data_IF_329825641775
#
_entry.id   IF_329825641775
#
_cell.length_a   1.000
_cell.length_b   1.000
_cell.length_c   1.000
_cell.angle_alpha   90.00
_cell.angle_beta   90.00
_cell.angle_gamma   90.00
#
_symmetry.space_group_name_H-M   'P 1'
#
loop_
_entity.id
_entity.type
_entity.pdbx_description
1 polymer ?
#
# COMPACT_ATOMS: atom_id res chain seq x y z
N UNK A 1 -37.30 -30.90 73.39
CA UNK A 1 -37.09 -29.63 73.02
C UNK A 1 -36.16 -29.07 73.24
N UNK A 2 -35.16 -28.76 71.89
CA UNK A 2 -33.59 -28.39 71.49
C UNK A 2 -34.21 -26.76 71.78
N UNK A 3 -33.12 -26.35 72.44
CA UNK A 3 -33.28 -24.79 72.82
C UNK A 3 -32.60 -24.25 71.73
N UNK A 4 -33.04 -23.18 70.72
CA UNK A 4 -32.16 -22.88 69.46
C UNK A 4 -31.74 -21.90 70.24
N UNK A 5 -30.29 -21.63 70.44
CA UNK A 5 -29.67 -20.39 71.09
C UNK A 5 -28.73 -19.67 70.34
N UNK A 6 -29.40 -19.30 69.01
CA UNK A 6 -29.23 -18.80 68.05
C UNK A 6 -30.43 -18.76 66.87
N UNK A 7 -30.48 -17.42 66.45
CA UNK A 7 -31.18 -17.03 65.27
C UNK A 7 -30.95 -17.21 64.13
N UNK A 8 -31.41 -17.81 62.81
CA UNK A 8 -31.12 -18.08 61.43
C UNK A 8 -30.27 -16.72 61.25
N UNK A 9 -30.69 -15.61 61.32
CA UNK A 9 -30.18 -14.32 60.76
C UNK A 9 -28.94 -14.13 61.65
N UNK A 10 -28.53 -14.36 63.25
CA UNK A 10 -27.23 -14.12 63.73
C UNK A 10 -26.34 -14.85 62.92
N UNK A 11 -26.90 -16.61 62.62
CA UNK A 11 -25.99 -17.03 61.83
C UNK A 11 -25.37 -17.03 60.63
N UNK A 12 -25.75 -16.50 59.67
CA UNK A 12 -26.05 -15.49 58.43
C UNK A 12 -25.24 -14.55 58.41
N UNK A 13 -25.31 -13.64 59.81
CA UNK A 13 -24.87 -12.32 59.83
C UNK A 13 -23.12 -12.41 60.21
N UNK A 14 -22.48 -13.68 60.90
CA UNK A 14 -21.64 -14.26 61.41
C UNK A 14 -20.65 -15.02 60.23
N UNK A 15 -21.55 -15.56 59.72
CA UNK A 15 -20.66 -15.92 58.32
C UNK A 15 -20.42 -14.97 57.28
N UNK A 16 -21.50 -13.85 56.75
CA UNK A 16 -21.09 -13.01 56.37
C UNK A 16 -19.78 -11.90 56.47
N UNK A 17 -19.72 -11.61 57.77
CA UNK A 17 -18.99 -11.10 58.80
C UNK A 17 -17.22 -11.69 58.75
N UNK A 18 -17.38 -12.78 58.32
CA UNK A 18 -16.40 -13.65 58.57
C UNK A 18 -15.68 -13.69 57.10
N UNK A 19 -16.54 -13.59 55.71
CA UNK A 19 -15.94 -13.85 54.92
C UNK A 19 -15.56 -12.19 54.55
N UNK A 20 -15.92 -11.60 55.03
CA UNK A 20 -15.46 -9.88 54.95
C UNK A 20 -14.31 -9.87 55.59
N UNK A 21 -13.69 -10.28 56.94
CA UNK A 21 -12.70 -10.13 57.25
C UNK A 21 -11.62 -11.15 56.93
N UNK A 22 -12.38 -12.22 55.68
CA UNK A 22 -11.19 -13.00 55.35
C UNK A 22 -10.95 -12.10 53.80
N UNK A 23 -11.63 -11.07 53.11
CA UNK A 23 -11.33 -10.15 52.26
C UNK A 23 -10.55 -9.05 52.54
N UNK A 24 -10.92 -8.51 53.72
CA UNK A 24 -9.66 -7.48 54.33
C UNK A 24 -8.56 -7.90 54.52
N UNK A 25 -8.65 -9.30 55.45
CA UNK A 25 -6.77 -9.87 55.75
C UNK A 25 -6.23 -10.09 54.03
N UNK A 26 -7.00 -10.92 53.06
CA UNK A 26 -6.15 -10.93 51.61
C UNK A 26 -5.73 -9.46 51.35
N UNK A 27 -7.02 -8.24 51.25
CA UNK A 27 -6.15 -6.84 51.00
C UNK A 27 -5.10 -6.45 51.96
N UNK A 28 -5.35 -6.76 52.59
CA UNK A 28 -4.01 -6.10 53.52
C UNK A 28 -2.77 -7.05 53.29
N UNK A 29 -2.62 -8.29 52.41
CA UNK A 29 -1.59 -8.72 52.30
C UNK A 29 -1.27 -10.03 53.50
N UNK A 30 -2.37 -10.66 54.29
CA UNK A 30 -2.04 -10.90 55.29
C UNK A 30 -1.98 -12.76 54.86
N UNK A 31 -2.94 -12.64 54.21
CA UNK A 31 -3.36 -13.33 53.48
C UNK A 31 -3.73 -14.11 51.60
N UNK A 32 -2.69 -14.65 50.97
CA UNK A 32 -2.88 -14.53 49.34
C UNK A 32 -3.83 -15.09 48.82
N UNK A 33 -4.55 -15.61 49.33
CA UNK A 33 -5.23 -16.68 48.75
C UNK A 33 -7.06 -16.23 49.70
N UNK A 34 -8.02 -16.96 48.22
CA UNK A 34 -9.55 -16.06 49.27
C UNK A 34 -9.97 -17.58 48.75
N UNK A 35 -11.28 -18.15 49.62
CA UNK A 35 -12.13 -18.68 49.54
C UNK A 35 -12.92 -18.63 48.14
N UNK A 36 -13.69 -20.02 47.96
CA UNK A 36 -14.77 -19.34 46.41
C UNK A 36 -15.34 -18.60 47.07
N UNK A 37 -16.61 -18.76 47.97
CA UNK A 37 -17.40 -17.96 48.76
C UNK A 37 -17.10 -16.23 48.95
N UNK A 38 -15.93 -15.89 49.59
CA UNK A 38 -15.07 -15.12 49.34
C UNK A 38 -14.72 -14.17 48.36
N UNK A 39 -14.44 -14.71 47.22
CA UNK A 39 -14.12 -14.30 46.02
C UNK A 39 -15.28 -14.17 44.97
N UNK A 40 -16.68 -15.11 44.84
CA UNK A 40 -17.71 -14.14 44.80
C UNK A 40 -18.58 -13.20 45.11
N UNK A 41 -18.67 -12.98 46.20
CA UNK A 41 -18.74 -11.84 47.32
C UNK A 41 -17.73 -10.50 46.93
N UNK A 42 -16.59 -10.77 46.69
CA UNK A 42 -15.72 -9.52 46.23
C UNK A 42 -15.71 -9.54 44.54
N UNK A 43 -16.30 -10.21 43.65
CA UNK A 43 -16.35 -9.99 42.56
C UNK A 43 -18.23 -9.43 42.17
N UNK A 44 -18.95 -9.41 43.13
CA UNK A 44 -20.37 -9.02 43.07
C UNK A 44 -21.51 -9.56 42.65
N UNK A 45 -21.11 -11.16 42.44
CA UNK A 45 -21.49 -12.31 42.13
C UNK A 45 -22.11 -13.73 42.90
N UNK A 46 -22.85 -14.24 42.56
CA UNK A 46 -23.34 -15.18 43.18
C UNK A 46 -22.13 -16.29 42.77
N UNK A 47 -22.11 -17.76 44.07
CA UNK A 47 -21.15 -18.41 44.16
C UNK A 47 -21.55 -19.58 43.11
N UNK A 48 -22.52 -20.17 42.91
CA UNK A 48 -22.84 -20.92 41.68
C UNK A 48 -22.55 -20.10 40.46
N UNK A 49 -22.66 -18.88 40.36
CA UNK A 49 -22.35 -18.23 39.04
C UNK A 49 -20.76 -18.24 38.47
N UNK A 50 -20.40 -18.24 40.15
CA UNK A 50 -18.28 -18.37 39.70
C UNK A 50 -17.98 -19.56 39.54
N UNK A 51 -19.01 -20.35 39.94
CA UNK A 51 -18.67 -22.25 39.35
C UNK A 51 -18.95 -22.05 38.26
N UNK A 52 -20.22 -21.74 37.97
CA UNK A 52 -20.29 -21.66 36.23
C UNK A 52 -19.21 -21.39 35.60
N UNK A 53 -18.89 -20.29 35.62
CA UNK A 53 -17.60 -19.61 34.80
C UNK A 53 -16.52 -20.46 34.37
N UNK A 54 -16.02 -20.60 35.74
CA UNK A 54 -15.14 -21.82 36.24
C UNK A 54 -14.93 -23.43 35.37
N UNK A 55 -16.32 -23.94 35.09
CA UNK A 55 -16.84 -24.92 33.77
C UNK A 55 -16.95 -24.75 32.65
N UNK A 56 -16.82 -23.29 31.83
CA UNK A 56 -16.49 -23.32 30.64
C UNK A 56 -15.29 -23.74 30.21
N UNK A 57 -15.55 -24.07 28.28
CA UNK A 57 -14.28 -24.45 28.14
C UNK A 57 -14.13 -23.25 26.71
N UNK A 58 -13.20 -21.75 26.89
CA UNK A 58 -11.99 -21.77 27.37
C UNK A 58 -12.92 -21.14 29.36
N UNK A 59 -11.84 -21.02 30.29
CA UNK A 59 -13.10 -20.59 31.06
C UNK A 59 -13.37 -18.81 31.24
N UNK A 60 -14.08 -18.66 31.54
CA UNK A 60 -15.08 -17.42 31.55
C UNK A 60 -14.41 -16.04 32.58
N UNK A 61 -13.92 -16.71 33.99
CA UNK A 61 -13.16 -16.31 35.05
C UNK A 61 -11.93 -16.06 35.57
N UNK A 62 -11.94 -15.33 36.59
CA UNK A 62 -10.82 -14.94 37.27
C UNK A 62 -9.53 -16.62 37.47
N UNK A 63 -8.61 -16.50 36.70
CA UNK A 63 -7.62 -17.58 37.10
C UNK A 63 -8.05 -18.14 38.87
N UNK A 64 -7.76 -19.87 38.60
CA UNK A 64 -8.17 -20.00 40.11
C UNK A 64 -6.95 -21.56 40.27
N UNK A 65 -6.63 -21.59 41.64
CA UNK A 65 -5.95 -22.68 41.92
C UNK A 65 -6.81 -23.70 42.73
N UNK A 66 -6.83 -25.10 41.97
CA UNK A 66 -7.16 -26.16 42.66
C UNK A 66 -6.02 -26.79 43.24
N UNK A 67 -6.20 -26.79 44.71
CA UNK A 67 -5.11 -27.71 45.60
C UNK A 67 -3.88 -26.63 46.02
N UNK A 68 -3.89 -26.25 46.20
CA UNK A 68 -2.40 -25.34 47.28
C UNK A 68 -1.82 -26.66 48.13
N UNK A 69 -1.54 -27.73 47.72
CA UNK A 69 -1.02 -28.62 48.32
C UNK A 69 -1.14 -30.09 47.94
N UNK A 70 0.47 -30.53 47.52
CA UNK A 70 0.41 -31.60 46.37
C UNK A 70 -0.76 -32.23 45.60
N UNK A 71 1.01 -32.87 44.79
CA UNK A 71 0.34 -33.25 43.86
C UNK A 71 -0.42 -34.73 43.77
N UNK A 72 -1.27 -34.50 43.13
CA UNK A 72 -2.46 -35.77 42.93
C UNK A 72 -3.85 -34.77 43.42
N UNK A 73 -4.23 -34.84 41.95
CA UNK A 73 -5.47 -33.36 42.33
C UNK A 73 -7.04 -34.53 42.73
N UNK A 74 -7.21 -34.71 43.63
CA UNK A 74 -8.59 -35.63 44.21
C UNK A 74 -9.51 -34.70 43.56
N UNK A 75 -11.03 -35.54 43.55
CA UNK A 75 -12.04 -34.53 43.24
C UNK A 75 -12.60 -33.37 44.16
N UNK A 76 -12.26 -33.77 45.62
CA UNK A 76 -12.94 -32.87 46.78
C UNK A 76 -11.48 -31.60 47.20
N UNK A 77 -10.89 -31.70 45.96
CA UNK A 77 -10.21 -30.30 46.42
C UNK A 77 -11.12 -28.66 46.48
N UNK A 78 -11.20 -27.93 47.43
CA UNK A 78 -11.12 -26.85 47.21
C UNK A 78 -10.65 -25.78 46.47
N UNK A 79 -11.65 -25.02 45.96
CA UNK A 79 -10.58 -24.14 45.02
C UNK A 79 -10.70 -22.71 45.29
N UNK A 80 -9.15 -22.19 45.31
CA UNK A 80 -8.78 -20.47 46.07
C UNK A 80 -8.85 -20.08 44.62
N UNK A 81 -8.66 -18.87 45.23
CA UNK A 81 -8.39 -17.49 44.19
C UNK A 81 -7.38 -16.51 44.68
N UNK A 82 -6.29 -16.22 44.25
CA UNK A 82 -5.54 -15.15 44.25
C UNK A 82 -6.36 -13.85 44.48
N UNK A 83 -5.68 -13.58 45.62
CA UNK A 83 -6.55 -11.75 45.65
C UNK A 83 -6.19 -10.98 44.60
N UNK A 84 -4.91 -10.59 43.90
CA UNK A 84 -4.03 -9.68 42.88
C UNK A 84 -4.89 -9.94 41.52
N UNK A 85 -5.12 -11.09 41.02
CA UNK A 85 -5.26 -11.88 40.04
C UNK A 85 -7.24 -11.48 40.25
N UNK A 86 -7.95 -11.63 40.98
CA UNK A 86 -9.43 -10.91 41.18
C UNK A 86 -9.78 -9.51 40.85
N UNK A 87 -8.28 -8.59 41.80
CA UNK A 87 -8.33 -7.21 41.11
C UNK A 87 -8.10 -6.97 39.95
N UNK A 88 -6.69 -7.89 39.23
CA UNK A 88 -6.86 -7.54 38.05
C UNK A 88 -8.36 -7.84 36.99
N UNK A 89 -8.74 -8.83 36.99
CA UNK A 89 -9.75 -9.76 36.51
C UNK A 89 -10.97 -8.28 36.40
N UNK A 90 -10.86 -7.92 37.82
CA UNK A 90 -12.34 -6.85 38.08
C UNK A 90 -11.72 -5.87 37.18
N UNK A 91 -10.72 -4.99 37.38
CA UNK A 91 -10.32 -4.00 36.64
C UNK A 91 -10.35 -4.29 35.09
N UNK A 92 -9.73 -5.23 34.64
CA UNK A 92 -9.77 -5.77 32.88
C UNK A 92 -11.18 -5.74 32.81
N UNK A 93 -12.55 -5.94 33.53
CA UNK A 93 -13.99 -6.06 32.98
C UNK A 93 -14.47 -4.58 33.34
N UNK A 94 -14.26 -4.19 34.10
CA UNK A 94 -14.52 -2.28 34.51
C UNK A 94 -14.16 -1.86 33.11
N UNK A 95 -12.89 -1.72 32.33
CA UNK A 95 -12.00 -1.27 32.02
C UNK A 95 -12.79 -0.82 30.36
N UNK A 96 -14.17 -1.86 29.77
CA UNK A 96 -15.04 -2.20 28.94
C UNK A 96 -16.21 -1.22 28.58
N UNK A 97 -16.63 -0.38 29.25
CA UNK A 97 -18.12 0.38 29.56
C UNK A 97 -18.54 0.58 28.17
N UNK A 98 -20.11 0.57 27.83
CA UNK A 98 -20.67 0.17 26.33
C UNK A 98 -20.46 1.22 25.75
N UNK A 99 -20.16 2.40 26.25
CA UNK A 99 -19.26 3.71 25.53
C UNK A 99 -18.30 3.71 24.96
N UNK A 100 -17.17 2.61 25.59
CA UNK A 100 -16.09 2.90 25.03
C UNK A 100 -15.85 1.65 23.83
N UNK A 101 -16.75 0.44 23.99
CA UNK A 101 -16.58 -0.73 23.11
C UNK A 101 -17.76 -0.06 21.60
N UNK A 102 -18.28 0.64 21.44
CA UNK A 102 -19.04 0.99 20.50
C UNK A 102 -17.95 2.69 19.78
N UNK A 103 -17.23 3.22 20.69
CA UNK A 103 -15.88 3.84 20.54
C UNK A 103 -14.60 2.87 19.47
N UNK A 104 -14.83 1.58 20.13
CA UNK A 104 -13.48 0.63 19.34
C UNK A 104 -14.26 0.21 18.17
N UNK A 105 -15.38 -0.41 18.05
CA UNK A 105 -16.00 -0.41 17.03
C UNK A 105 -15.90 0.95 15.92
N UNK A 106 -16.29 1.87 15.94
CA UNK A 106 -16.39 2.81 15.35
C UNK A 106 -14.90 3.23 15.10
N UNK A 107 -14.02 2.64 15.62
CA UNK A 107 -12.01 3.05 15.06
C UNK A 107 -12.10 1.87 14.14
N UNK A 108 -12.30 1.13 15.08
CA UNK A 108 -12.43 -0.45 13.93
C UNK A 108 -12.59 0.07 12.50
N UNK A 109 -13.96 0.87 12.36
CA UNK A 109 -14.92 0.58 10.97
C UNK A 109 -14.01 1.86 10.53
N UNK A 110 -13.52 3.07 10.98
CA UNK A 110 -12.65 4.05 9.88
C UNK A 110 -11.14 3.54 9.80
N UNK A 111 -10.62 2.67 10.68
CA UNK A 111 -9.45 2.13 10.01
C UNK A 111 -9.75 1.15 8.55
N UNK A 112 -10.56 0.40 8.48
CA UNK A 112 -11.20 0.05 7.42
C UNK A 112 -10.88 0.48 6.40
N UNK A 113 -11.87 1.61 6.47
CA UNK A 113 -12.36 2.82 5.42
C UNK A 113 -10.98 3.47 5.03
N UNK A 114 -10.04 3.98 5.99
CA UNK A 114 -8.44 4.49 5.36
C UNK A 114 -8.18 3.50 4.54
N UNK A 115 -7.37 2.34 4.95
CA UNK A 115 -7.27 0.93 4.24
C UNK A 115 -7.61 1.43 2.51
N UNK A 116 -8.91 0.97 2.61
CA UNK A 116 -9.62 0.77 1.37
C UNK A 116 -9.85 2.06 0.66
N UNK A 117 -9.71 3.26 1.25
CA UNK A 117 -9.13 4.84 0.47
C UNK A 117 -7.78 4.71 0.00
N UNK A 118 -6.57 4.08 0.74
CA UNK A 118 -5.70 3.97 0.56
C UNK A 118 -5.26 3.11 -0.97
N UNK A 119 -5.43 1.50 -0.63
CA UNK A 119 -5.87 0.88 -2.07
C UNK A 119 -6.35 1.54 -3.23
N UNK A 120 -7.45 2.79 -2.55
CA UNK A 120 -8.19 3.42 -4.10
C UNK A 120 -7.37 4.52 -4.88
N UNK A 121 -6.41 4.31 -4.44
CA UNK A 121 -5.42 6.02 -4.30
C UNK A 121 -4.54 4.84 -4.95
N UNK A 122 -3.94 3.41 -4.26
CA UNK A 122 -2.93 2.73 -5.40
C UNK A 122 -2.99 2.32 -6.53
N UNK A 123 -4.49 2.06 -6.68
CA UNK A 123 -5.01 1.67 -8.06
C UNK A 123 -4.81 3.01 -8.70
N UNK A 124 -5.68 3.90 -8.40
CA UNK A 124 -5.72 5.27 -9.66
C UNK A 124 -3.99 5.21 -9.95
N UNK A 125 -3.35 5.49 -9.13
CA UNK A 125 -1.62 5.96 -9.39
C UNK A 125 -1.35 4.52 -10.23
N UNK A 126 -1.50 3.64 -10.30
CA UNK A 126 -1.03 2.30 -11.10
C UNK A 126 -1.90 2.78 -12.60
N UNK A 127 -3.45 2.87 -12.62
CA UNK A 127 -4.19 2.89 -13.81
C UNK A 127 -3.74 4.24 -14.45
N UNK A 128 -3.23 5.36 -14.00
CA UNK A 128 -2.82 6.74 -14.29
C UNK A 128 -1.07 6.21 -14.84
N UNK A 129 -0.54 5.19 -14.07
CA UNK A 129 0.78 4.58 -15.13
C UNK A 129 0.48 3.97 -16.07
N UNK A 130 -0.06 2.70 -16.33
CA UNK A 130 -0.71 2.34 -17.38
C UNK A 130 -1.17 3.58 -18.66
N UNK A 131 -1.90 4.16 -17.86
CA UNK A 131 -2.30 5.09 -19.48
C UNK A 131 -1.18 5.85 -20.16
N UNK A 132 -0.44 6.26 -19.09
CA UNK A 132 1.18 6.44 -19.26
C UNK A 132 2.23 5.94 -20.32
N UNK A 133 1.94 4.88 -19.66
CA UNK A 133 2.29 3.80 -20.94
C UNK A 133 1.92 3.32 -22.35
N UNK A 134 0.66 3.28 -22.04
CA UNK A 134 -0.08 3.09 -22.71
C UNK A 134 0.16 4.34 -23.71
N UNK A 135 -0.21 6.14 -23.46
CA UNK A 135 0.12 6.73 -24.44
C UNK A 135 1.58 6.63 -25.17
N UNK A 136 2.50 6.42 -24.69
CA UNK A 136 3.86 6.41 -24.67
C UNK A 136 4.24 5.16 -25.94
N UNK A 137 3.37 4.08 -25.18
CA UNK A 137 3.50 2.71 -26.56
C UNK A 137 2.58 3.42 -28.13
N UNK A 138 1.52 4.15 -28.05
CA UNK A 138 0.86 4.55 -28.63
C UNK A 138 1.89 5.42 -29.61
N UNK A 139 2.75 6.46 -28.93
CA UNK A 139 3.68 7.36 -29.92
C UNK A 139 4.25 7.14 -30.23
N UNK A 140 5.17 5.36 -29.71
CA UNK A 140 6.10 4.62 -30.46
C UNK A 140 5.32 3.95 -31.49
N UNK A 141 4.41 3.14 -31.65
CA UNK A 141 3.71 2.86 -32.92
C UNK A 141 2.67 3.54 -34.00
N UNK A 142 2.60 5.12 -33.49
CA UNK A 142 2.58 6.16 -34.35
C UNK A 142 3.12 6.65 -35.14
N UNK A 143 5.00 6.45 -34.92
CA UNK A 143 5.69 7.03 -35.81
C UNK A 143 5.86 6.24 -37.20
N UNK A 144 4.77 6.53 -38.14
CA UNK A 144 4.90 5.38 -39.22
C UNK A 144 5.44 6.69 -40.98
N UNK A 145 5.27 8.32 -40.31
CA UNK A 145 5.34 9.02 -41.41
C UNK A 145 6.79 9.82 -41.09
N UNK A 146 7.29 9.95 -41.97
CA UNK A 146 8.85 10.95 -41.11
C UNK A 146 8.24 12.45 -41.12
N UNK A 147 6.74 12.66 -41.31
CA UNK A 147 6.74 14.21 -40.66
C UNK A 147 5.95 13.72 -39.61
N UNK A 148 5.35 13.23 -39.05
CA UNK A 148 5.10 12.42 -37.55
C UNK A 148 6.18 12.25 -36.51
N UNK A 149 7.33 12.05 -37.46
CA UNK A 149 8.54 11.86 -36.53
C UNK A 149 9.50 13.98 -36.67
N UNK A 150 8.88 14.63 -37.42
CA UNK A 150 9.15 15.69 -36.88
C UNK A 150 8.36 16.81 -36.03
N UNK A 151 7.04 16.24 -36.36
CA UNK A 151 5.85 17.28 -35.53
C UNK A 151 5.29 17.02 -34.49
N UNK A 152 5.53 15.29 -33.89
CA UNK A 152 5.40 15.18 -32.55
C UNK A 152 5.89 15.61 -31.72
N UNK A 153 6.00 15.85 -30.62
CA UNK A 153 6.85 16.69 -29.53
C UNK A 153 6.99 15.29 -29.15
N UNK A 154 8.66 15.48 -28.58
CA UNK A 154 9.26 14.30 -27.98
C UNK A 154 9.93 15.17 -26.17
N UNK A 155 10.52 14.68 -25.63
CA UNK A 155 10.74 14.55 -24.33
C UNK A 155 12.51 14.56 -24.22
N UNK A 156 12.94 15.87 -23.73
CA UNK A 156 14.09 16.52 -24.39
C UNK A 156 14.83 16.65 -23.00
N UNK A 157 16.25 16.43 -22.35
CA UNK A 157 16.70 16.73 -21.23
C UNK A 157 17.27 18.11 -21.35
N UNK A 158 17.20 19.19 -20.19
CA UNK A 158 18.07 19.98 -20.04
C UNK A 158 18.57 20.66 -18.85
N UNK A 159 19.67 20.98 -19.22
CA UNK A 159 20.29 21.49 -17.77
C UNK A 159 20.80 23.07 -17.43
N UNK A 160 20.94 23.53 -17.05
CA UNK A 160 21.29 24.61 -16.55
C UNK A 160 21.06 25.63 -17.71
N UNK A 161 19.67 25.23 -18.67
CA UNK A 161 18.84 25.69 -19.52
C UNK A 161 19.82 25.32 -21.73
N UNK A 162 20.41 24.31 -20.87
CA UNK A 162 21.31 23.84 -22.89
C UNK A 162 20.94 21.96 -22.72
N UNK A 163 20.41 22.30 -24.29
CA UNK A 163 20.09 20.61 -24.21
C UNK A 163 21.39 19.63 -24.21
N UNK A 164 20.85 18.86 -23.23
CA UNK A 164 22.26 17.57 -23.32
C UNK A 164 21.08 16.48 -24.18
N UNK A 165 20.31 16.13 -24.34
CA UNK A 165 19.91 15.47 -25.45
C UNK A 165 18.54 14.85 -24.97
N UNK A 166 17.82 13.79 -25.73
CA UNK A 166 16.61 12.90 -25.67
C UNK A 166 16.77 12.30 -24.44
N UNK A 167 15.31 11.88 -23.84
CA UNK A 167 15.66 11.07 -22.47
C UNK A 167 15.51 9.82 -22.97
N UNK A 168 15.24 9.55 -23.75
CA UNK A 168 15.64 8.06 -24.16
C UNK A 168 17.43 7.73 -24.19
N UNK A 169 17.91 8.76 -24.76
CA UNK A 169 19.43 8.43 -25.09
C UNK A 169 20.50 8.76 -23.97
N UNK A 170 20.08 9.89 -22.95
CA UNK A 170 20.59 10.20 -22.11
C UNK A 170 21.26 9.48 -20.94
N UNK A 171 22.38 9.93 -20.44
CA UNK A 171 22.58 9.33 -19.27
C UNK A 171 22.04 8.44 -18.47
N UNK A 172 21.69 7.39 -17.47
CA UNK A 172 21.11 7.27 -16.15
C UNK A 172 21.30 7.91 -15.25
N UNK A 173 22.63 8.35 -15.12
CA UNK A 173 22.65 9.16 -13.99
C UNK A 173 22.03 10.48 -14.43
N UNK A 174 22.14 11.19 -15.17
CA UNK A 174 21.51 12.49 -15.37
C UNK A 174 20.06 12.61 -15.82
N UNK A 175 19.32 11.40 -16.26
CA UNK A 175 18.19 10.94 -16.09
C UNK A 175 17.47 10.75 -14.76
N UNK A 176 18.15 10.30 -14.02
CA UNK A 176 17.59 9.97 -12.26
C UNK A 176 17.71 11.25 -11.60
N UNK A 177 19.00 12.19 -12.14
CA UNK A 177 18.91 13.48 -11.24
C UNK A 177 17.50 14.45 -11.70
N UNK A 178 17.46 14.31 -13.11
CA UNK A 178 16.13 15.09 -13.75
C UNK A 178 14.79 15.02 -13.20
N UNK A 179 14.65 13.43 -13.11
CA UNK A 179 13.44 12.90 -12.22
C UNK A 179 12.93 12.83 -10.76
N UNK A 180 14.53 12.90 -10.16
CA UNK A 180 14.14 13.31 -8.59
C UNK A 180 13.49 14.81 -8.46
N UNK A 181 14.47 15.67 -9.15
CA UNK A 181 14.17 17.39 -8.92
C UNK A 181 12.55 17.65 -9.50
N UNK A 182 11.91 16.59 -10.73
CA UNK A 182 10.62 16.89 -11.04
C UNK A 182 9.60 16.10 -10.17
N UNK A 183 9.67 15.15 -9.28
CA UNK A 183 9.18 14.80 -8.38
C UNK A 183 9.33 15.61 -6.70
N UNK A 184 10.14 16.25 -6.54
CA UNK A 184 10.50 17.14 -5.74
C UNK A 184 9.78 18.43 -5.96
N UNK A 185 9.57 18.87 -7.00
CA UNK A 185 8.86 20.07 -7.44
C UNK A 185 7.20 20.01 -7.05
N UNK A 186 6.52 19.11 -6.90
CA UNK A 186 5.25 19.46 -6.12
C UNK A 186 5.42 19.77 -4.91
N UNK A 187 6.57 19.36 -4.28
CA UNK A 187 6.68 19.98 -2.62
C UNK A 187 7.75 19.97 -2.30
N UNK A 188 8.02 21.69 -2.89
CA UNK A 188 8.87 22.97 -1.89
C UNK A 188 9.15 23.88 -2.58
N UNK A 189 8.78 25.24 -2.15
CA UNK A 189 9.17 26.36 -2.75
C UNK A 189 10.60 26.48 -1.95
N UNK A 190 11.93 27.01 -2.39
CA UNK A 190 12.73 27.45 -1.74
C UNK A 190 13.77 26.65 -1.04
N UNK A 191 15.52 26.61 -2.03
CA UNK A 191 16.20 26.79 -1.18
C UNK A 191 17.59 27.40 -2.41
N UNK A 192 18.36 28.65 -1.46
CA UNK A 192 18.83 29.18 -2.31
C UNK A 192 20.33 28.42 -2.28
N UNK A 193 21.24 29.43 -3.73
CA UNK A 193 22.43 29.16 -3.61
C UNK A 193 23.54 28.22 -4.58
N UNK A 194 24.14 28.71 -5.12
CA UNK A 194 25.12 28.73 -5.97
C UNK A 194 25.05 27.14 -6.72
N UNK A 195 25.37 26.96 -8.05
CA UNK A 195 25.82 26.02 -8.73
C UNK A 195 24.60 25.33 -9.26
N UNK A 196 23.25 25.07 -9.20
CA UNK A 196 22.33 24.24 -8.91
C UNK A 196 21.73 24.48 -10.59
N UNK A 197 22.62 23.89 -11.72
CA UNK A 197 21.76 23.59 -13.19
C UNK A 197 20.72 22.92 -13.31
N UNK A 198 19.32 23.70 -12.88
CA UNK A 198 18.33 23.37 -13.11
C UNK A 198 18.00 22.38 -14.22
N UNK A 199 17.79 21.18 -13.68
CA UNK A 199 17.28 20.01 -14.76
C UNK A 199 16.09 19.91 -15.01
N UNK A 200 15.37 19.77 -16.03
CA UNK A 200 13.95 20.07 -16.62
C UNK A 200 14.07 19.00 -17.73
N UNK A 201 12.72 18.29 -17.65
CA UNK A 201 12.50 17.83 -18.80
C UNK A 201 11.31 18.50 -19.72
N UNK A 202 11.82 19.26 -20.89
CA UNK A 202 11.28 20.19 -21.83
C UNK A 202 10.56 18.90 -23.03
N UNK A 203 9.33 19.54 -23.55
CA UNK A 203 8.79 18.56 -24.47
C UNK A 203 8.48 19.56 -25.76
N UNK A 204 9.02 18.88 -26.49
CA UNK A 204 9.60 19.57 -28.14
C UNK A 204 9.51 19.08 -29.05
N UNK A 205 9.05 19.38 -30.20
CA UNK A 205 9.42 18.98 -31.38
C UNK A 205 10.71 18.64 -31.31
N UNK A 206 11.13 17.84 -32.69
CA UNK A 206 13.06 17.63 -33.07
C UNK A 206 13.53 18.44 -33.70
N UNK A 207 12.72 19.27 -34.41
CA UNK A 207 12.91 20.87 -35.12
C UNK A 207 13.25 22.21 -34.18
N UNK A 208 12.53 22.11 -33.15
CA UNK A 208 12.47 23.16 -32.14
C UNK A 208 13.67 22.79 -31.12
N UNK A 209 14.29 21.30 -30.79
CA UNK A 209 15.27 20.92 -30.28
C UNK A 209 16.17 21.09 -30.50
N UNK A 210 16.72 21.19 -32.40
CA UNK A 210 17.67 21.08 -32.67
C UNK A 210 17.63 22.76 -33.31
N UNK A 211 16.67 23.80 -33.18
CA UNK A 211 17.53 25.23 -32.51
C UNK A 211 17.91 25.87 -31.27
N UNK A 212 17.23 25.00 -30.45
CA UNK A 212 17.70 25.38 -28.84
C UNK A 212 19.49 25.09 -29.00
N UNK A 213 20.16 25.70 -27.71
CA UNK A 213 21.44 25.69 -27.26
C UNK A 213 21.37 24.33 -26.75
N UNK A 214 22.45 23.61 -27.65
CA UNK A 214 23.15 22.25 -26.65
C UNK A 214 24.56 22.73 -25.60
N UNK A 215 24.46 21.46 -24.90
CA UNK A 215 26.03 21.65 -23.77
C UNK A 215 27.00 21.01 -24.59
N UNK A 216 27.19 20.87 -25.67
CA UNK A 216 27.97 20.67 -26.73
C UNK A 216 27.13 20.16 -28.36
N UNK A 217 28.44 20.08 -29.48
CA UNK A 217 28.73 19.32 -30.91
C UNK A 217 28.17 17.99 -30.36
N UNK A 218 28.83 17.07 -30.08
CA UNK A 218 29.04 15.94 -29.54
C UNK A 218 27.26 14.73 -28.92
N UNK A 219 26.68 16.09 -28.05
CA UNK A 219 25.25 15.69 -27.82
C UNK A 219 24.15 16.10 -29.04
N UNK A 220 24.83 16.98 -30.20
CA UNK A 220 23.75 17.53 -31.05
C UNK A 220 23.92 16.23 -32.31
N UNK A 221 25.30 16.29 -32.65
CA UNK A 221 25.65 15.78 -34.03
C UNK A 221 24.69 14.61 -34.14
N UNK A 222 24.66 13.39 -33.47
CA UNK A 222 23.86 12.47 -33.68
C UNK A 222 22.74 12.21 -34.08
N UNK A 223 22.16 13.10 -33.51
CA UNK A 223 20.32 13.53 -34.08
C UNK A 223 20.60 13.94 -35.51
N UNK A 224 21.53 14.89 -35.41
CA UNK A 224 21.11 15.72 -36.89
C UNK A 224 21.59 14.43 -37.77
N UNK A 225 22.78 13.66 -37.88
CA UNK A 225 23.21 12.40 -38.51
C UNK A 225 21.97 11.65 -38.92
N UNK A 226 21.56 11.32 -37.86
CA UNK A 226 20.09 10.57 -38.07
C UNK A 226 18.96 11.14 -38.91
N UNK A 227 18.91 12.09 -38.44
CA UNK A 227 18.13 13.06 -39.92
C UNK A 227 18.48 12.93 -40.94
N UNK A 228 19.70 13.45 -41.32
CA UNK A 228 20.47 13.68 -42.62
C UNK A 228 19.71 11.90 -43.38
N UNK A 229 20.08 10.81 -42.64
CA UNK A 229 20.08 9.24 -43.14
C UNK A 229 19.15 9.31 -43.51
N UNK A 230 17.93 9.55 -42.38
CA UNK A 230 16.96 9.02 -42.48
C UNK A 230 15.75 9.90 -43.63
N UNK A 231 16.13 11.22 -43.72
CA UNK A 231 15.44 11.84 -44.91
C UNK A 231 16.26 11.63 -46.44
N UNK A 232 17.65 11.46 -46.38
CA UNK A 232 18.19 10.40 -47.80
C UNK A 232 17.70 9.03 -48.09
N UNK A 233 17.41 8.26 -47.00
CA UNK A 233 16.61 6.71 -47.33
C UNK A 233 14.91 7.00 -47.75
N UNK A 234 14.64 7.98 -46.98
CA UNK A 234 13.15 8.51 -48.01
C UNK A 234 13.58 9.10 -49.37
N UNK A 235 14.18 10.11 -48.89
CA UNK A 235 14.25 10.52 -50.75
C UNK A 235 14.68 9.03 -51.90
N UNK A 236 15.57 8.76 -51.30
CA UNK A 236 15.79 7.58 -52.56
C UNK A 236 14.88 6.54 -52.62
N UNK A 237 13.71 6.23 -51.58
CA UNK A 237 12.73 5.29 -51.88
C UNK A 237 12.21 5.62 -52.66
N UNK A 238 11.28 7.27 -52.61
CA UNK A 238 10.78 7.91 -53.34
C UNK A 238 11.22 7.91 -54.80
N UNK A 239 12.24 8.22 -55.01
CA UNK A 239 12.56 8.14 -56.41
C UNK A 239 12.51 6.61 -57.16
N UNK A 240 13.11 5.40 -56.20
CA UNK A 240 12.80 4.13 -56.74
C UNK A 240 11.74 3.85 -56.82
N UNK A 241 10.65 3.99 -55.94
CA UNK A 241 8.54 4.19 -56.21
C UNK A 241 8.47 4.47 -57.82
N UNK A 242 9.28 6.26 -57.51
CA UNK A 242 8.82 6.73 -58.80
C UNK A 242 9.42 6.42 -60.13
N UNK A 243 10.37 5.56 -60.00
CA UNK A 243 10.78 4.52 -61.51
C UNK A 243 10.42 3.51 -61.45
N UNK A 244 10.06 3.09 -60.38
CA UNK A 244 9.26 1.60 -60.65
C UNK A 244 7.31 1.53 -61.19
N UNK A 245 7.24 2.80 -61.13
CA UNK A 245 5.89 3.58 -61.75
C UNK A 245 6.07 3.86 -63.00
N UNK A 246 7.27 4.84 -63.22
CA UNK A 246 7.61 4.81 -64.52
C UNK A 246 7.40 3.82 -65.28
N UNK A 247 8.17 2.52 -64.95
CA UNK A 247 8.60 1.69 -65.94
C UNK A 247 6.84 0.47 -66.29
N UNK A 248 6.82 0.46 -65.03
CA UNK A 248 4.82 0.11 -65.23
C UNK A 248 4.07 0.70 -65.94
N UNK A 249 4.27 2.03 -66.02
CA UNK A 249 2.76 3.07 -66.72
C UNK A 249 3.47 2.96 -68.56
N UNK A 250 4.98 3.05 -68.40
CA UNK A 250 5.50 1.88 -69.58
C UNK A 250 5.09 0.87 -70.45
N UNK A 251 5.33 -0.19 -69.45
CA UNK A 251 4.39 -1.45 -69.85
C UNK A 251 3.01 -1.51 -70.32
N UNK A 252 2.54 -0.75 -69.28
CA UNK A 252 0.60 -0.68 -69.58
C UNK A 252 0.33 0.45 -71.20
N UNK A 253 1.24 1.38 -71.56
CA UNK A 253 0.96 1.52 -72.59
C UNK A 253 1.71 1.41 -73.69
N UNK A 254 2.36 -0.04 -74.07
CA UNK A 254 3.00 -1.05 -74.78
C UNK A 254 1.79 -1.87 -75.22
N UNK A 255 1.20 -1.65 -76.24
CA UNK A 255 0.15 -2.53 -76.66
C UNK A 255 0.50 -3.96 -76.99
N UNK A 256 -0.43 -4.78 -76.47
CA UNK A 256 -0.10 -6.19 -76.18
C UNK A 256 0.67 -6.75 -78.15
N UNK A 257 1.62 -7.34 -77.59
CA UNK A 257 2.67 -8.11 -78.59
C UNK A 257 1.70 -8.70 -80.18
N UNK A 258 1.65 -7.74 -81.41
CA UNK A 258 0.09 -8.30 -81.75
C UNK A 258 0.99 -9.59 -82.29
N UNK A 259 0.63 -10.71 -82.37
CA UNK A 259 1.13 -12.04 -82.93
C UNK A 259 0.83 -11.97 -84.10
N UNK A 260 1.89 -11.99 -84.98
CA UNK A 260 1.27 -11.53 -86.17
C UNK A 260 1.85 -13.21 -86.69
N UNK A 261 0.79 -13.98 -87.10
CA UNK A 261 0.30 -15.36 -87.54
C UNK A 261 1.40 -15.90 -88.17
N UNK A 262 2.23 -16.88 -87.44
CA UNK A 262 3.12 -17.54 -88.32
C UNK A 262 2.49 -18.10 -89.80
N UNK A 263 3.35 -17.46 -90.54
CA UNK A 263 2.80 -18.21 -91.96
C UNK A 263 3.68 -19.18 -92.05
N UNK A 264 2.47 -20.09 -92.03
CA UNK A 264 3.55 -21.79 -92.43
C UNK A 264 3.74 -22.00 -94.31
N UNK A 265 4.91 -21.89 -94.29
CA UNK A 265 5.25 -22.26 -95.65
C UNK A 265 5.18 -23.11 -96.28
#
# INVERSE_FOLDING_TARGET
MIEVVRSEEDYRALLEAALDQELERARAGLTQTVASKAAARFLGVHFDTLGEWRRRSPPLGPPFQKGAGHAGGGANQHVRYLYEDLVEWQRARVSKTPKERRLVEELERLRQQARELELQLELQAVKDQVARMTRKAGRVLALTTVKECLTVPHDWVLVGGRMVGHVLTVPGDVLTAVTAADGASEANVAHTGVGSEVSEVWTATLEEALQQPWVGNEARDPFSQAMDTALGELTRHLAQERSAQRSRDLEDRLLPAIALPRTQF
#
